data_IF_682112010501
#
_entry.id   IF_682112010501
#
_cell.length_a   1.000
_cell.length_b   1.000
_cell.length_c   1.000
_cell.angle_alpha   90.00
_cell.angle_beta   90.00
_cell.angle_gamma   90.00
#
_symmetry.space_group_name_H-M   'P 1'
#
loop_
_entity.id
_entity.type
_entity.pdbx_description
1 polymer ?
#
# COMPACT_ATOMS: atom_id res chain seq x y z
N UNK A 1 -9.62 4.26 18.41
CA UNK A 1 -9.36 3.27 19.33
C UNK A 1 -8.98 1.97 18.45
N UNK A 2 -8.23 1.12 18.07
CA UNK A 2 -8.24 0.03 17.20
C UNK A 2 -7.89 -1.20 18.23
N UNK A 3 -8.76 -2.38 17.86
CA UNK A 3 -8.01 -3.55 18.09
C UNK A 3 -7.12 -4.16 18.27
N UNK A 4 -5.97 -4.43 19.26
CA UNK A 4 -4.86 -4.73 19.08
C UNK A 4 -5.25 -6.44 17.94
N UNK A 5 -4.74 -6.59 16.70
CA UNK A 5 -5.44 -7.49 15.81
C UNK A 5 -3.69 -8.45 15.94
N UNK A 6 -3.11 -9.41 16.92
CA UNK A 6 -2.39 -10.10 16.19
C UNK A 6 -2.77 -11.64 16.03
N UNK A 7 -2.03 -12.55 14.89
CA UNK A 7 -1.74 -13.80 14.83
C UNK A 7 -1.63 -15.09 16.15
N UNK A 8 -2.93 -15.41 16.80
CA UNK A 8 -2.32 -15.93 18.15
C UNK A 8 -1.66 -17.70 17.50
N UNK A 9 -1.06 -17.82 16.36
CA UNK A 9 -0.34 -18.56 16.12
C UNK A 9 1.33 -18.09 15.89
N UNK A 10 2.44 -19.37 15.85
CA UNK A 10 4.02 -18.94 15.69
C UNK A 10 4.10 -18.83 14.82
N UNK A 11 4.97 -17.75 14.67
CA UNK A 11 5.63 -16.95 13.19
C UNK A 11 6.04 -18.26 12.11
N UNK A 12 6.46 -18.90 12.28
CA UNK A 12 6.62 -20.13 11.87
C UNK A 12 5.67 -21.25 11.43
N UNK A 13 5.02 -21.35 12.06
CA UNK A 13 3.84 -21.83 11.30
C UNK A 13 2.88 -21.08 10.45
N UNK A 14 2.48 -19.90 10.99
CA UNK A 14 2.32 -19.11 9.82
C UNK A 14 2.74 -18.78 9.14
N UNK A 15 3.74 -18.93 8.48
CA UNK A 15 4.76 -19.25 7.54
C UNK A 15 4.17 -20.34 6.62
N UNK A 16 3.99 -21.45 7.37
CA UNK A 16 3.55 -22.60 6.50
C UNK A 16 2.24 -22.60 5.58
N UNK A 17 1.27 -21.70 5.97
CA UNK A 17 0.51 -21.24 5.12
C UNK A 17 0.78 -20.57 3.59
N UNK A 18 1.60 -20.30 3.43
CA UNK A 18 2.07 -19.96 2.44
C UNK A 18 3.16 -20.60 1.67
N UNK A 19 3.32 -20.13 0.40
CA UNK A 19 4.50 -21.34 -0.63
C UNK A 19 5.38 -20.18 -1.11
N UNK A 20 6.53 -20.10 -0.98
CA UNK A 20 7.52 -19.09 -1.00
C UNK A 20 7.78 -18.70 -2.59
N UNK A 21 7.97 -18.00 -3.94
CA UNK A 21 8.15 -18.36 -4.77
C UNK A 21 9.72 -18.05 -5.05
N UNK A 22 10.49 -18.53 -5.90
CA UNK A 22 12.23 -18.16 -6.16
C UNK A 22 12.00 -16.66 -6.67
N UNK A 23 10.91 -15.92 -6.99
CA UNK A 23 11.08 -14.58 -6.72
C UNK A 23 10.96 -13.71 -5.41
N UNK A 24 10.65 -14.83 -4.32
CA UNK A 24 10.74 -13.83 -2.93
C UNK A 24 9.24 -13.34 -3.10
N UNK A 25 8.30 -13.98 -3.77
CA UNK A 25 6.36 -13.56 -3.38
C UNK A 25 6.12 -14.37 -2.90
N UNK A 26 4.75 -14.73 -1.94
CA UNK A 26 4.22 -15.57 -1.22
C UNK A 26 2.99 -15.83 -2.40
N UNK A 27 2.67 -16.73 -1.92
CA UNK A 27 1.24 -17.59 -2.56
C UNK A 27 0.43 -18.32 -1.33
N UNK A 28 -0.73 -17.81 -0.99
CA UNK A 28 -1.47 -18.44 0.10
C UNK A 28 -1.37 -19.68 -0.18
N UNK A 29 -1.94 -20.82 0.49
CA UNK A 29 -2.19 -22.10 0.15
C UNK A 29 -3.52 -22.39 -0.41
N UNK A 30 -4.17 -21.10 0.82
CA UNK A 30 -5.68 -20.91 0.08
C UNK A 30 -6.12 -19.73 0.07
N UNK A 31 -6.55 -19.88 -1.48
CA UNK A 31 -6.67 -18.26 -2.10
C UNK A 31 -8.54 -17.92 -1.96
N UNK A 32 -9.18 -18.41 -1.24
CA UNK A 32 -10.49 -18.86 -1.16
C UNK A 32 -11.21 -17.91 -0.33
N UNK A 33 -10.29 -17.58 0.20
CA UNK A 33 -10.51 -16.84 1.84
C UNK A 33 -10.64 -15.00 1.29
N UNK A 34 -11.87 -14.67 1.76
CA UNK A 34 -12.46 -13.34 1.41
C UNK A 34 -11.52 -12.03 1.90
N UNK A 35 -10.50 -12.61 2.98
CA UNK A 35 -9.37 -11.49 3.01
C UNK A 35 -8.68 -11.42 1.95
N UNK A 36 -8.25 -12.25 0.65
CA UNK A 36 -7.19 -12.25 -0.09
C UNK A 36 -7.89 -10.98 -1.40
N UNK A 37 -8.99 -10.58 -0.89
CA UNK A 37 -9.43 -9.15 -2.33
C UNK A 37 -8.91 -8.20 -1.74
N UNK A 38 -8.20 -8.14 -0.31
CA UNK A 38 -7.37 -6.61 0.20
C UNK A 38 -6.15 -7.05 -0.08
N UNK A 39 -5.49 -7.87 -0.87
CA UNK A 39 -3.82 -7.80 -0.41
C UNK A 39 -3.37 -8.40 -1.84
N UNK A 40 -2.35 -7.91 -2.19
CA UNK A 40 -1.40 -8.87 -3.32
C UNK A 40 -1.92 -8.06 -4.78
N UNK A 41 -1.55 -9.35 -5.97
CA UNK A 41 -1.42 -8.89 -7.46
C UNK A 41 -2.03 -10.26 -7.32
N UNK A 42 -2.98 -10.31 -8.34
CA UNK A 42 -3.96 -11.89 -9.22
C UNK A 42 -2.68 -11.77 -10.53
N UNK A 43 -2.06 -12.82 -10.68
CA UNK A 43 -1.56 -13.24 -12.30
C UNK A 43 -2.29 -14.74 -12.44
N UNK A 44 -2.79 -14.65 -13.41
CA UNK A 44 -2.97 -16.32 -14.19
C UNK A 44 -4.06 -16.95 -12.84
N UNK A 45 -4.87 -15.59 -12.41
CA UNK A 45 -5.86 -16.66 -11.09
C UNK A 45 -4.96 -16.83 -9.85
N UNK A 46 -4.13 -16.47 -10.03
CA UNK A 46 -3.35 -17.12 -8.38
C UNK A 46 -2.97 -15.52 -8.09
N UNK A 47 -2.99 -14.99 -6.71
CA UNK A 47 -3.02 -14.65 -6.00
C UNK A 47 -1.22 -14.53 -5.22
N UNK A 48 -0.27 -13.25 -5.66
CA UNK A 48 0.65 -13.21 -5.02
C UNK A 48 1.02 -12.09 -4.25
N UNK A 49 1.56 -12.58 -2.91
CA UNK A 49 1.48 -11.41 -2.03
C UNK A 49 3.11 -11.19 -2.13
N UNK A 50 3.34 -9.66 -1.54
CA UNK A 50 4.85 -9.01 -0.99
C UNK A 50 5.01 -9.68 0.22
N UNK A 51 6.15 -9.30 1.02
CA UNK A 51 6.72 -9.46 2.16
C UNK A 51 5.99 -8.75 3.38
N UNK A 52 6.03 -7.65 3.21
CA UNK A 52 5.06 -6.48 3.70
C UNK A 52 3.80 -6.77 4.01
N UNK A 53 2.79 -7.40 3.10
CA UNK A 53 1.52 -7.68 3.59
C UNK A 53 1.57 -9.49 3.89
N UNK A 54 2.04 -9.99 4.05
CA UNK A 54 2.70 -11.37 5.00
C UNK A 54 2.62 -11.06 6.62
N UNK A 55 3.64 -9.66 6.51
CA UNK A 55 4.18 -9.39 7.63
C UNK A 55 2.48 -8.47 8.64
N UNK A 56 2.00 -7.83 7.66
CA UNK A 56 1.05 -7.82 8.18
C UNK A 56 -0.37 -8.65 8.28
N UNK A 57 -0.60 -9.58 7.71
CA UNK A 57 -1.05 -10.64 7.84
C UNK A 57 -0.73 -11.28 9.08
N UNK A 58 0.31 -11.30 9.51
CA UNK A 58 0.67 -12.14 10.72
C UNK A 58 0.46 -11.24 12.02
N UNK A 59 0.79 -9.50 11.85
CA UNK A 59 0.83 -8.61 12.86
C UNK A 59 0.98 -7.37 12.29
N UNK A 60 -0.46 -6.67 13.06
CA UNK A 60 -0.82 -5.55 12.80
C UNK A 60 0.30 -4.12 12.93
N UNK A 61 0.83 -4.56 14.34
CA UNK A 61 1.53 -3.72 14.99
C UNK A 61 2.88 -3.26 14.43
N UNK A 62 3.24 -2.02 14.06
CA UNK A 62 4.55 -1.73 13.24
C UNK A 62 5.28 -2.25 14.55
N UNK A 63 7.13 -2.68 13.83
CA UNK A 63 7.95 -2.54 14.27
C UNK A 63 8.89 -1.55 14.47
N UNK A 64 9.88 -1.81 15.46
CA UNK A 64 11.13 -0.61 14.90
C UNK A 64 11.93 -1.38 13.96
N UNK A 65 12.33 -2.49 14.22
CA UNK A 65 13.31 -3.30 12.82
C UNK A 65 12.54 -3.44 11.54
N UNK A 66 11.28 -3.07 11.24
CA UNK A 66 10.79 -3.29 9.65
C UNK A 66 11.46 -1.84 9.20
N UNK A 67 11.93 -2.56 7.88
CA UNK A 67 11.85 -1.51 6.42
C UNK A 67 11.24 -0.44 6.48
N UNK A 68 11.63 1.14 6.50
CA UNK A 68 11.07 1.86 6.26
C UNK A 68 9.72 1.60 5.19
N UNK A 69 9.21 1.26 4.16
CA UNK A 69 8.88 0.85 3.13
C UNK A 69 7.62 -0.01 3.96
N UNK A 70 7.77 -1.43 4.83
CA UNK A 70 7.30 -1.76 5.51
C UNK A 70 6.09 -1.13 6.41
N UNK A 71 6.55 0.04 6.91
CA UNK A 71 6.38 0.63 7.90
C UNK A 71 5.06 1.76 7.73
N UNK A 72 5.69 2.22 6.06
CA UNK A 72 4.57 3.10 5.46
C UNK A 72 3.39 2.32 4.88
N UNK A 73 3.48 0.78 4.63
CA UNK A 73 2.95 0.27 4.24
C UNK A 73 1.38 0.10 5.38
N UNK A 74 2.09 -0.53 6.38
CA UNK A 74 1.03 -0.35 7.61
C UNK A 74 0.45 0.60 8.42
N UNK A 75 1.37 1.38 7.96
CA UNK A 75 0.45 3.06 8.32
C UNK A 75 -0.90 3.51 7.42
N UNK A 76 -0.59 2.71 6.06
CA UNK A 76 -1.80 3.04 4.96
C UNK A 76 -3.29 2.03 5.44
N UNK A 77 -2.21 0.77 5.38
CA UNK A 77 -3.66 -0.18 5.94
C UNK A 77 -4.19 0.17 7.29
N UNK A 78 -3.79 0.47 8.38
CA UNK A 78 -4.13 0.39 9.47
C UNK A 78 -4.89 2.15 9.44
N UNK A 79 -4.47 2.70 8.14
CA UNK A 79 -5.71 3.58 8.23
C UNK A 79 -6.89 3.42 7.05
N UNK A 80 -7.01 2.22 7.12
CA UNK A 80 -8.41 1.74 6.47
C UNK A 80 -8.17 2.04 5.13
N UNK A 81 -7.21 2.06 4.37
CA UNK A 81 -7.28 2.37 3.31
C UNK A 81 -6.60 0.41 2.42
N UNK A 82 -6.62 0.63 1.35
CA UNK A 82 -6.10 -1.00 0.67
C UNK A 82 -5.47 -0.08 -0.45
N UNK A 83 -3.68 -0.75 -0.58
CA UNK A 83 -2.80 -0.50 -1.48
C UNK A 83 -2.95 -1.80 -2.35
N UNK A 84 -2.72 -1.55 -3.18
CA UNK A 84 -2.88 -2.66 -4.59
C UNK A 84 -2.13 -2.95 -5.30
N UNK A 85 -1.49 -3.58 -6.38
CA UNK A 85 -0.41 -3.36 -7.31
C UNK A 85 -1.20 -2.78 -8.49
N UNK A 86 -0.04 -2.07 -9.09
CA UNK A 86 -0.71 -1.99 -10.56
C UNK A 86 0.37 -1.84 -11.34
N UNK A 87 0.42 -1.77 -13.13
CA UNK A 87 1.22 -1.33 -13.72
C UNK A 87 2.29 -1.09 -13.30
N UNK A 88 3.60 -1.17 -14.02
CA UNK A 88 4.53 -0.06 -14.21
C UNK A 88 5.09 0.52 -12.50
N UNK A 89 5.29 -0.24 -11.47
CA UNK A 89 5.72 -0.38 -10.41
C UNK A 89 4.40 0.90 -9.50
N UNK A 90 3.83 1.18 -10.15
CA UNK A 90 2.66 2.15 -9.59
C UNK A 90 1.67 1.14 -8.58
N UNK A 91 1.19 1.59 -7.65
CA UNK A 91 0.21 1.53 -6.77
C UNK A 91 -1.23 1.69 -7.02
N UNK A 92 -2.37 1.00 -6.09
CA UNK A 92 -3.80 2.01 -6.10
C UNK A 92 -3.75 2.00 -4.99
N UNK A 93 -4.16 3.27 -4.16
CA UNK A 93 -5.20 3.36 -2.86
C UNK A 93 -6.77 3.70 -3.10
N UNK A 94 -6.95 2.11 -2.04
CA UNK A 94 -8.56 2.36 -2.21
C UNK A 94 -9.01 2.82 -1.02
N UNK A 95 -10.46 2.99 -0.88
CA UNK A 95 -10.98 2.94 0.59
C UNK A 95 -11.08 1.52 1.19
N UNK A 96 -10.75 1.19 2.47
CA UNK A 96 -11.35 -0.34 2.85
C UNK A 96 -12.66 -0.29 2.70
N UNK A 97 -13.22 -1.24 2.99
CA UNK A 97 -14.81 -1.45 3.33
C UNK A 97 -15.16 -3.15 3.21
N UNK A 98 -16.23 -3.58 3.90
CA UNK A 98 -16.55 -5.11 4.13
C UNK A 98 -17.33 -5.69 2.48
N UNK A 99 -17.41 -4.86 1.79
CA UNK A 99 -17.61 -5.23 0.46
C UNK A 99 -16.66 -5.22 -0.54
N UNK A 100 -15.57 -5.00 -0.42
CA UNK A 100 -14.43 -4.38 -1.89
C UNK A 100 -14.83 -5.44 -2.56
N UNK A 101 -14.53 -4.77 -3.54
CA UNK A 101 -14.10 -5.31 -4.96
C UNK A 101 -13.09 -4.63 -6.14
N UNK A 102 -12.08 -5.14 -6.20
CA UNK A 102 -11.10 -4.77 -7.11
C UNK A 102 -11.98 -4.38 -8.43
N UNK A 103 -12.58 -5.27 -9.01
CA UNK A 103 -12.98 -4.78 -10.17
C UNK A 103 -13.84 -3.39 -10.33
N UNK A 104 -14.41 -3.69 -9.57
CA UNK A 104 -16.04 -2.70 -9.25
C UNK A 104 -15.62 -0.96 -8.46
N UNK A 105 -14.90 -0.92 -7.42
CA UNK A 105 -14.61 -0.03 -6.74
C UNK A 105 -13.32 0.84 -7.46
N UNK A 106 -13.77 2.07 -7.18
CA UNK A 106 -12.72 3.26 -8.20
C UNK A 106 -11.66 3.36 -7.10
N UNK A 107 -10.51 3.60 -7.56
CA UNK A 107 -9.16 3.91 -6.64
C UNK A 107 -9.34 5.33 -6.60
N UNK A 108 -8.82 5.78 -5.16
CA UNK A 108 -8.59 7.33 -4.54
C UNK A 108 -8.27 7.75 -5.75
N UNK A 109 -6.99 7.21 -5.50
CA UNK A 109 -5.27 7.54 -6.43
C UNK A 109 -4.65 6.87 -6.85
N UNK A 110 -3.94 6.98 -7.69
CA UNK A 110 -2.36 5.78 -7.97
C UNK A 110 -1.71 6.83 -7.02
N UNK A 111 -0.23 6.06 -6.56
CA UNK A 111 0.56 6.09 -5.47
C UNK A 111 1.91 5.48 -6.33
N UNK A 112 2.90 6.14 -5.73
CA UNK A 112 4.30 4.68 -5.93
C UNK A 112 5.03 5.04 -4.76
N UNK A 113 6.23 4.24 -4.42
CA UNK A 113 7.02 4.84 -3.19
C UNK A 113 8.28 6.09 -4.46
N UNK A 114 9.16 6.48 -3.52
CA UNK A 114 10.16 7.07 -3.96
C UNK A 114 10.88 6.92 -2.99
N UNK A 115 12.51 7.12 -3.33
CA UNK A 115 13.37 6.86 -2.71
C UNK A 115 13.55 8.61 -2.09
N UNK A 116 14.26 9.10 -1.10
CA UNK A 116 14.95 10.66 -0.57
C UNK A 116 15.84 10.94 -1.64
N UNK A 117 16.32 10.25 -2.35
CA UNK A 117 17.48 10.37 -3.21
C UNK A 117 16.90 10.60 -5.24
N UNK A 118 15.78 10.25 -5.29
CA UNK A 118 15.17 10.67 -6.65
C UNK A 118 14.91 11.89 -6.39
N UNK A 119 15.31 12.41 -7.80
CA UNK A 119 14.40 13.76 -7.96
C UNK A 119 13.45 14.01 -8.41
N UNK A 120 12.62 15.25 -7.44
CA UNK A 120 11.18 14.71 -7.53
C UNK A 120 10.41 15.26 -8.90
N UNK A 121 10.97 16.13 -10.03
CA UNK A 121 11.14 16.44 -11.24
C UNK A 121 11.19 15.21 -12.04
N UNK A 122 11.78 14.15 -11.86
CA UNK A 122 12.07 12.86 -12.77
C UNK A 122 10.45 12.17 -11.94
N UNK A 123 10.49 12.25 -10.89
CA UNK A 123 9.46 11.05 -10.18
C UNK A 123 7.89 11.83 -10.90
N UNK A 124 7.64 12.89 -10.88
CA UNK A 124 6.48 14.02 -11.46
C UNK A 124 6.26 14.29 -12.80
N UNK A 125 7.27 13.95 -13.65
CA UNK A 125 7.38 14.26 -14.76
C UNK A 125 5.88 13.89 -15.71
N UNK A 126 4.99 14.36 -16.18
CA UNK A 126 3.57 13.45 -17.03
C UNK A 126 2.87 12.98 -15.98
N UNK A 127 2.95 13.58 -14.46
CA UNK A 127 1.85 13.11 -13.31
C UNK A 127 0.85 14.39 -13.33
N UNK A 128 -0.42 14.16 -13.64
CA UNK A 128 -1.55 14.72 -13.57
C UNK A 128 -2.37 14.23 -11.96
N UNK A 129 -2.50 13.15 -11.47
CA UNK A 129 -2.65 13.40 -9.93
C UNK A 129 -2.40 11.91 -9.61
N UNK A 130 -1.36 12.06 -8.50
CA UNK A 130 -0.61 10.69 -7.76
C UNK A 130 -0.39 10.94 -6.92
N UNK A 131 -0.11 9.98 -5.96
CA UNK A 131 0.26 10.21 -4.61
C UNK A 131 2.04 10.09 -4.24
N UNK A 132 2.70 10.38 -4.05
CA UNK A 132 4.27 9.94 -3.63
C UNK A 132 4.23 9.57 -2.10
N UNK A 133 4.90 8.27 -1.92
CA UNK A 133 4.86 8.14 -0.44
C UNK A 133 6.82 8.18 -0.56
N UNK A 134 7.38 9.20 0.21
CA UNK A 134 8.54 9.63 0.11
C UNK A 134 9.14 8.56 1.12
N UNK A 135 10.34 8.31 0.96
CA UNK A 135 10.92 6.71 2.25
C UNK A 135 12.13 7.55 2.65
N UNK A 136 12.35 7.63 3.40
CA UNK A 136 14.33 8.07 4.06
C UNK A 136 14.73 7.33 5.12
N UNK A 137 15.46 6.90 5.00
CA UNK A 137 16.24 6.11 6.52
C UNK A 137 15.18 5.54 6.97
N UNK A 138 14.11 6.37 8.02
CA UNK A 138 13.44 5.79 9.26
C UNK A 138 12.34 6.12 8.99
N UNK A 139 11.97 7.39 8.27
CA UNK A 139 10.80 7.72 8.15
C UNK A 139 10.16 7.99 7.04
N UNK A 140 8.68 8.15 6.87
CA UNK A 140 8.10 8.14 5.49
C UNK A 140 7.17 9.45 5.49
N UNK A 141 6.80 10.12 3.91
CA UNK A 141 6.02 11.20 4.00
C UNK A 141 5.19 10.80 3.01
N UNK A 142 3.51 11.45 2.94
CA UNK A 142 2.99 11.68 1.89
C UNK A 142 3.05 12.67 1.16
N UNK A 143 3.08 13.07 -0.29
CA UNK A 143 3.03 13.76 -0.99
C UNK A 143 1.61 13.63 -1.76
N UNK A 144 0.89 14.83 -2.33
CA UNK A 144 -0.37 14.74 -2.95
C UNK A 144 0.41 15.35 -4.42
N UNK A 145 0.35 15.12 -5.49
CA UNK A 145 0.67 15.73 -6.90
C UNK A 145 -0.46 16.13 -7.15
N UNK A 146 -1.32 16.88 -7.54
CA UNK A 146 -2.49 17.56 -8.79
C UNK A 146 -1.73 18.50 -9.61
N UNK A 147 -2.45 18.37 -10.96
CA UNK A 147 -1.90 19.38 -12.23
C UNK A 147 -3.00 20.47 -11.97
N UNK A 148 -2.15 21.31 -12.46
CA UNK A 148 -3.06 22.98 -12.20
C UNK A 148 -3.35 23.10 -13.42
N UNK A 149 -3.90 24.03 -14.00
CA UNK A 149 -4.18 24.47 -15.40
C UNK A 149 -3.99 26.20 -15.66
N UNK A 150 -4.29 26.78 -14.26
CA UNK A 150 -4.06 27.61 -13.45
C UNK A 150 -3.93 27.84 -12.67
N UNK A 151 -2.70 28.84 -12.26
CA UNK A 151 -2.63 29.09 -10.73
C UNK A 151 -3.74 30.66 -10.50
N UNK A 152 -4.68 30.14 -9.80
CA UNK A 152 -5.37 31.15 -9.50
C UNK A 152 -4.89 32.01 -8.23
N UNK A 153 -4.89 33.39 -8.01
CA UNK A 153 -4.26 34.60 -7.27
C UNK A 153 -5.44 34.25 -6.03
N UNK A 154 -6.47 33.65 -6.16
CA UNK A 154 -7.05 33.20 -5.25
C UNK A 154 -6.34 32.48 -4.27
N UNK A 155 -6.13 32.32 -2.78
CA UNK A 155 -6.12 31.65 -1.46
C UNK A 155 -7.31 30.21 -1.93
N UNK A 156 -6.88 28.74 -1.91
CA UNK A 156 -8.05 27.96 -1.73
C UNK A 156 -8.73 27.78 -0.65
N UNK A 157 -10.41 27.88 -0.67
CA UNK A 157 -11.01 28.21 0.86
C UNK A 157 -11.05 27.19 1.37
N UNK A 158 -9.84 25.38 1.26
CA UNK A 158 -9.83 24.98 2.09
C UNK A 158 -8.49 25.22 2.96
N UNK A 159 -7.73 26.22 2.44
CA UNK A 159 -6.54 26.61 3.37
C UNK A 159 -7.10 28.24 4.47
N UNK A 160 -8.11 28.53 4.13
CA UNK A 160 -8.59 29.67 4.40
C UNK A 160 -10.00 29.19 6.00
N UNK A 161 -8.73 28.65 6.73
CA UNK A 161 -9.31 28.42 8.21
C UNK A 161 -8.68 27.40 8.83
#
# INVERSE_FOLDING_TARGET
MGVKWKCPMERSEFLKMFEKTKTGMFVPKDQSQNWCRHFGMRKNKVLYLCEEEVLYLYDREVKEEYPVRVKAYFFIKNSCLNLLPAEGNRLLLYKRHRDFNRKKDKPICPMRYVSRDEYIEDASLGIEDEALCILSDDVFTFLKIKGIEKLDNGTPESLKK
#
